data_IF_314540941455
#
_entry.id   IF_314540941455
#
_cell.length_a   1.000
_cell.length_b   1.000
_cell.length_c   1.000
_cell.angle_alpha   90.00
_cell.angle_beta   90.00
_cell.angle_gamma   90.00
#
_symmetry.space_group_name_H-M   'P 1'
#
loop_
_entity.id
_entity.type
_entity.pdbx_description
1 polymer ?
#
# COMPACT_ATOMS: atom_id res chain seq x y z
N UNK A 1 2.27 14.10 6.86
CA UNK A 1 2.15 13.20 6.50
C UNK A 1 3.09 12.93 5.00
N UNK A 2 3.82 12.10 4.41
CA UNK A 2 4.06 11.78 3.22
C UNK A 2 2.74 12.37 2.27
N UNK A 3 2.89 13.12 1.22
CA UNK A 3 1.69 13.75 -0.02
C UNK A 3 1.28 12.16 -0.55
N UNK A 4 2.36 11.48 -1.22
CA UNK A 4 1.85 9.99 -2.24
C UNK A 4 1.07 9.64 -1.32
N UNK A 5 1.48 9.14 0.38
CA UNK A 5 0.77 8.43 1.16
C UNK A 5 -0.92 9.12 1.50
N UNK A 6 -1.25 10.27 1.55
CA UNK A 6 -2.10 10.87 2.26
C UNK A 6 -3.28 10.65 0.56
N UNK A 7 -2.38 10.75 -0.70
CA UNK A 7 -3.27 10.87 -1.84
C UNK A 7 -3.67 9.79 -1.61
N UNK A 8 -2.78 8.78 -1.57
CA UNK A 8 -3.57 7.14 -1.60
C UNK A 8 -3.96 6.42 -0.99
N UNK A 9 -4.19 7.15 0.57
CA UNK A 9 -5.08 6.72 1.46
C UNK A 9 -6.16 6.86 0.47
N UNK A 10 -6.18 8.40 0.67
CA UNK A 10 -7.88 9.00 -0.29
C UNK A 10 -8.58 7.90 -1.31
N UNK A 11 -7.88 7.90 -2.25
CA UNK A 11 -8.17 7.10 -3.31
C UNK A 11 -8.73 5.85 -2.94
N UNK A 12 -7.59 4.96 -2.31
CA UNK A 12 -8.29 3.07 -2.12
C UNK A 12 -9.37 3.46 -1.16
N UNK A 13 -9.32 3.91 0.35
CA UNK A 13 -10.37 4.15 0.63
C UNK A 13 -11.84 4.29 0.24
N UNK A 14 -11.45 5.32 -0.75
CA UNK A 14 -12.98 5.32 -1.70
C UNK A 14 -13.14 3.79 -2.74
N UNK A 15 -12.31 3.20 -3.14
CA UNK A 15 -12.72 2.33 -3.80
C UNK A 15 -13.05 1.29 -3.17
N UNK A 16 -12.95 1.21 -1.34
CA UNK A 16 -13.75 0.16 -0.62
C UNK A 16 -14.97 0.79 -0.02
N UNK A 17 -15.29 1.86 -0.37
CA UNK A 17 -16.96 2.99 -0.09
C UNK A 17 -16.49 3.72 1.20
N UNK A 18 -15.27 3.64 1.77
CA UNK A 18 -15.11 4.32 3.02
C UNK A 18 -14.43 6.47 2.20
N UNK A 19 -14.97 6.96 2.29
CA UNK A 19 -15.08 8.09 2.18
C UNK A 19 -14.50 8.80 3.20
N UNK A 20 -13.63 10.02 2.92
CA UNK A 20 -12.75 11.05 3.95
C UNK A 20 -12.51 10.62 5.14
N UNK A 21 -11.40 9.31 4.74
CA UNK A 21 -10.33 8.63 5.95
C UNK A 21 -9.36 9.51 5.25
N UNK A 22 -8.58 9.75 6.42
CA UNK A 22 -6.89 9.34 6.55
C UNK A 22 -6.08 8.68 6.95
N UNK A 23 -6.45 7.68 7.25
CA UNK A 23 -5.75 6.32 7.47
C UNK A 23 -6.25 5.36 6.76
N UNK A 24 -5.61 4.39 6.73
CA UNK A 24 -6.30 3.06 6.12
C UNK A 24 -6.70 2.10 6.97
N UNK A 25 -6.64 2.14 8.45
CA UNK A 25 -6.44 1.27 9.59
C UNK A 25 -8.56 1.74 9.83
N UNK A 26 -8.01 3.18 10.00
CA UNK A 26 -9.91 3.94 10.41
C UNK A 26 -10.67 3.00 8.94
N UNK A 27 -10.16 3.28 7.58
CA UNK A 27 -10.98 2.29 6.63
C UNK A 27 -11.23 1.24 6.90
N UNK A 28 -10.65 0.29 7.60
CA UNK A 28 -10.71 -0.76 7.63
C UNK A 28 -11.48 -1.35 8.83
N UNK A 29 -11.63 -0.32 9.74
CA UNK A 29 -12.95 -0.41 10.62
C UNK A 29 -14.22 -0.24 10.33
N UNK A 30 -14.54 0.74 9.84
CA UNK A 30 -15.45 0.97 8.98
C UNK A 30 -16.22 -0.04 8.55
N UNK A 31 -15.47 -0.43 7.50
CA UNK A 31 -15.95 -1.67 6.52
C UNK A 31 -15.97 -2.76 7.00
N UNK A 32 -15.08 -3.42 8.22
CA UNK A 32 -15.53 -4.46 9.48
C UNK A 32 -16.88 -4.12 9.70
N UNK A 33 -17.36 -3.10 10.58
CA UNK A 33 -18.66 -2.60 10.91
C UNK A 33 -19.55 -3.34 10.41
N UNK A 34 -19.34 -2.27 9.18
CA UNK A 34 -20.37 -2.23 7.90
C UNK A 34 -20.84 -3.61 7.83
N UNK A 35 -20.04 -4.87 7.32
CA UNK A 35 -20.00 -5.77 6.68
C UNK A 35 -20.27 -7.04 8.28
N UNK A 36 -20.17 -6.84 9.42
CA UNK A 36 -20.57 -7.11 11.05
C UNK A 36 -21.98 -7.28 11.16
N UNK A 37 -22.63 -5.59 10.86
CA UNK A 37 -23.94 -5.31 10.58
C UNK A 37 -24.68 -6.03 9.86
N UNK A 38 -24.37 -6.17 9.22
CA UNK A 38 -25.31 -6.86 7.64
C UNK A 38 -25.16 -8.32 7.27
N UNK A 39 -24.37 -8.84 8.46
CA UNK A 39 -24.17 -10.25 8.57
C UNK A 39 -24.63 -10.94 9.00
N UNK A 40 -25.42 -12.04 9.06
CA UNK A 40 -26.04 -13.12 9.68
C UNK A 40 -24.81 -14.18 10.54
N UNK A 41 -24.04 -14.09 11.39
CA UNK A 41 -22.80 -14.30 11.61
C UNK A 41 -22.65 -16.10 11.86
N UNK A 42 -22.70 -16.80 10.96
CA UNK A 42 -23.14 -18.30 10.46
C UNK A 42 -21.66 -18.66 9.83
N UNK A 43 -20.78 -17.75 9.75
CA UNK A 43 -19.49 -17.95 9.28
C UNK A 43 -18.50 -17.06 9.28
N UNK A 44 -17.42 -16.79 9.39
CA UNK A 44 -15.95 -16.23 10.03
C UNK A 44 -15.95 -14.85 8.59
N UNK A 45 -15.63 -14.04 8.74
CA UNK A 45 -15.30 -12.89 8.16
C UNK A 45 -14.23 -13.38 7.27
N UNK A 46 -14.05 -13.44 5.91
CA UNK A 46 -12.97 -13.56 5.27
C UNK A 46 -12.05 -12.30 5.37
N UNK A 47 -11.06 -12.30 6.39
CA UNK A 47 -10.42 -11.23 6.31
C UNK A 47 -9.74 -10.07 5.07
N UNK A 48 -9.57 -11.03 3.97
CA UNK A 48 -9.08 -10.55 2.84
C UNK A 48 -9.85 -9.86 2.02
N UNK A 49 -10.82 -9.25 2.26
CA UNK A 49 -11.90 -8.39 2.42
C UNK A 49 -11.71 -7.09 2.58
N UNK A 50 -11.23 -6.89 3.97
CA UNK A 50 -10.90 -5.92 4.18
C UNK A 50 -9.55 -4.84 3.94
N UNK A 51 -9.46 -3.29 3.62
CA UNK A 51 -8.55 -3.08 3.32
C UNK A 51 -7.43 -3.59 4.40
N UNK A 52 -6.38 -2.97 4.32
CA UNK A 52 -4.74 -3.24 4.56
C UNK A 52 -4.52 -2.22 5.59
N UNK A 53 -3.69 -2.90 6.87
CA UNK A 53 -3.29 -1.81 7.71
C UNK A 53 -2.73 -0.58 7.28
N UNK A 54 -2.80 0.41 7.79
CA UNK A 54 -2.36 1.97 7.77
C UNK A 54 -0.66 1.64 7.19
N UNK A 55 0.09 0.64 7.82
CA UNK A 55 1.66 0.41 8.40
C UNK A 55 1.78 -0.45 6.85
N UNK A 56 0.76 -1.48 7.04
CA UNK A 56 1.17 -2.56 5.48
C UNK A 56 0.95 -1.32 4.17
N UNK A 57 0.11 -0.80 4.29
CA UNK A 57 -0.64 0.24 2.97
C UNK A 57 0.75 0.90 2.56
N UNK A 58 1.58 2.07 3.66
CA UNK A 58 2.41 2.76 3.38
C UNK A 58 3.66 2.37 2.96
N UNK A 59 3.99 1.20 3.56
CA UNK A 59 4.95 0.51 2.74
C UNK A 59 5.02 0.06 1.09
N UNK A 60 3.55 -0.43 0.97
CA UNK A 60 2.97 -0.93 -0.20
C UNK A 60 3.25 0.64 -1.20
N UNK A 61 2.37 1.63 -0.85
CA UNK A 61 2.61 2.89 -1.61
C UNK A 61 3.96 3.27 -1.87
N UNK A 62 5.29 3.05 -0.87
CA UNK A 62 5.95 3.29 -0.83
C UNK A 62 7.07 2.66 -1.88
N UNK A 63 6.76 1.47 -1.78
CA UNK A 63 7.30 0.84 -2.93
C UNK A 63 7.10 0.82 -4.26
N UNK A 64 5.36 0.88 -4.44
CA UNK A 64 4.87 1.87 -5.89
C UNK A 64 5.66 2.61 -6.19
N UNK A 65 5.30 3.43 -5.49
CA UNK A 65 6.14 5.03 -5.81
C UNK A 65 7.40 4.79 -6.06
N UNK A 66 8.12 4.60 -5.76
CA UNK A 66 9.91 4.12 -6.08
C UNK A 66 10.25 3.18 -6.89
N UNK A 67 9.09 2.23 -7.65
CA UNK A 67 9.24 1.72 -8.39
C UNK A 67 9.14 2.37 -10.02
N UNK A 68 7.85 3.35 -10.13
CA UNK A 68 7.80 4.38 -10.95
C UNK A 68 8.49 4.96 -11.03
N UNK A 69 9.16 5.50 -9.92
CA UNK A 69 10.57 6.81 -10.26
C UNK A 69 11.53 6.15 -10.68
N UNK A 70 11.96 4.87 -10.53
CA UNK A 70 12.95 3.88 -11.22
C UNK A 70 12.49 4.15 -12.85
N UNK A 71 11.53 3.35 -13.07
CA UNK A 71 11.10 3.58 -14.34
C UNK A 71 11.09 4.83 -14.79
N UNK A 72 10.76 6.09 -14.34
CA UNK A 72 10.86 7.12 -15.05
C UNK A 72 12.15 8.01 -15.60
N UNK A 73 13.00 7.41 -14.21
CA UNK A 73 14.35 7.78 -14.33
C UNK A 73 14.99 7.06 -15.37
N UNK A 74 14.73 5.88 -15.91
CA UNK A 74 15.24 4.81 -16.95
C UNK A 74 15.18 6.11 -18.69
N UNK A 75 14.14 6.52 -19.09
CA UNK A 75 13.64 7.66 -19.82
C UNK A 75 14.81 8.90 -19.60
N UNK A 76 15.67 9.57 -18.78
CA UNK A 76 16.31 10.27 -18.43
C UNK A 76 17.24 10.41 -19.35
N UNK A 77 18.11 11.61 -20.34
CA UNK A 77 19.46 10.94 -20.43
C UNK A 77 20.35 10.94 -19.09
N UNK A 78 20.64 11.33 -18.07
CA UNK A 78 21.20 11.58 -16.61
C UNK A 78 20.12 10.84 -15.63
N UNK A 79 20.20 10.14 -15.53
CA UNK A 79 19.09 9.40 -14.66
C UNK A 79 19.70 9.35 -12.75
N UNK A 80 19.00 10.31 -12.25
CA UNK A 80 19.53 10.27 -10.59
C UNK A 80 19.77 9.03 -10.11
N UNK A 81 20.34 9.18 -8.99
CA UNK A 81 20.86 7.45 -8.43
C UNK A 81 20.15 7.60 -6.84
N UNK A 82 19.30 6.53 -7.34
CA UNK A 82 18.16 6.13 -7.14
C UNK A 82 18.46 5.01 -5.91
N UNK A 83 18.96 5.59 -4.30
CA UNK A 83 19.29 4.18 -4.00
C UNK A 83 18.49 3.14 -3.79
N UNK A 84 18.79 1.89 -4.21
CA UNK A 84 17.84 1.05 -4.72
C UNK A 84 17.32 -0.16 -3.21
N UNK A 85 17.81 0.29 -1.85
CA UNK A 85 17.80 0.05 -0.98
C UNK A 85 16.91 0.08 0.18
N UNK A 86 16.14 1.90 -0.15
CA UNK A 86 15.21 2.30 0.37
C UNK A 86 13.53 1.69 0.25
N UNK A 87 12.88 1.69 1.10
CA UNK A 87 11.46 0.61 1.03
C UNK A 87 11.65 -0.90 1.01
N UNK A 88 12.31 -1.42 1.65
CA UNK A 88 12.42 -2.71 2.05
C UNK A 88 12.30 -3.72 0.74
N UNK A 89 13.80 -3.10 -0.54
CA UNK A 89 14.39 -3.89 -1.42
C UNK A 89 15.45 -4.43 -1.09
N UNK A 90 15.56 -5.91 -1.05
CA UNK A 90 16.96 -6.49 -0.94
C UNK A 90 17.63 -6.79 -2.21
N UNK A 91 18.66 -6.22 -1.59
CA UNK A 91 20.09 -6.93 -3.12
C UNK A 91 20.02 -8.36 -3.00
N UNK A 92 19.11 -8.86 -4.10
CA UNK A 92 19.57 -10.14 -4.29
C UNK A 92 20.92 -10.73 -5.50
N UNK A 93 21.07 -9.59 -6.08
CA UNK A 93 22.68 -9.65 -6.67
C UNK A 93 22.95 -8.25 -7.53
N UNK A 94 24.51 -8.04 -7.74
CA UNK A 94 24.84 -7.00 -8.36
C UNK A 94 23.80 -5.80 -9.67
N UNK A 95 22.97 -6.70 -9.81
CA UNK A 95 22.19 -6.62 -11.19
C UNK A 95 20.52 -6.34 -10.94
N UNK A 96 20.25 -7.47 -9.62
CA UNK A 96 18.83 -7.71 -9.29
C UNK A 96 18.70 -7.05 -7.78
N UNK A 97 17.20 -6.21 -7.95
CA UNK A 97 17.02 -6.12 -6.56
C UNK A 97 15.43 -6.48 -6.67
N UNK A 98 14.80 -6.99 -5.51
CA UNK A 98 13.74 -7.22 -5.03
C UNK A 98 13.14 -7.42 -3.97
N UNK A 99 11.59 -6.36 -4.51
CA UNK A 99 11.25 -5.81 -2.30
C UNK A 99 10.98 -7.32 -1.90
N UNK A 100 11.20 -7.20 -0.82
CA UNK A 100 11.27 -8.26 -0.01
C UNK A 100 9.15 -8.24 0.34
N UNK A 101 8.62 -9.30 0.04
CA UNK A 101 7.31 -9.88 0.55
C UNK A 101 7.55 -9.74 1.67
N UNK A 102 6.58 -9.01 2.19
CA UNK A 102 6.05 -9.23 3.35
C UNK A 102 5.23 -10.54 3.37
N UNK A 103 5.18 -11.36 4.06
CA UNK A 103 4.72 -12.85 4.23
C UNK A 103 3.42 -11.84 5.77
N UNK A 104 2.72 -11.94 5.22
CA UNK A 104 1.54 -11.92 6.57
C UNK A 104 1.48 -12.81 7.51
#
# INVERSE_FOLDING_TARGET
MDEVIEGSVRFIAACYGSHERTNMSAARYDIWTSKMANTKLTTALQLKILPPTTEAFGEHVHRAHFQVAIWCSALQQDPSNLNTRHFAWSLESATSCCPRMCYS
#
